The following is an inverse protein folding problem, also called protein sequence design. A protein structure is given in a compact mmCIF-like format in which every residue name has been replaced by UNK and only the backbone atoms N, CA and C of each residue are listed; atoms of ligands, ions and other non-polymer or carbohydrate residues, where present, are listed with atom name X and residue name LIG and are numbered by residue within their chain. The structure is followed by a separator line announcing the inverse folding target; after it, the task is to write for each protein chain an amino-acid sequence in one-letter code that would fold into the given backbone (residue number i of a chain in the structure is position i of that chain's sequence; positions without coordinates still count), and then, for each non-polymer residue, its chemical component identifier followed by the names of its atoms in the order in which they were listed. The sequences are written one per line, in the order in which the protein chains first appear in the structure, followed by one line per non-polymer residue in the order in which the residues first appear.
data_IF_621834220923
#
_entry.id   IF_621834220923
#
_cell.length_a   1.000
_cell.length_b   1.000
_cell.length_c   1.000
_cell.angle_alpha   90.00
_cell.angle_beta   90.00
_cell.angle_gamma   90.00
#
_symmetry.space_group_name_H-M   'P 1'
#
loop_
_entity.id
_entity.type
_entity.pdbx_description
1 polymer ?
#
# COMPACT_ATOMS: atom_id res chain seq x y z
N UNK A 1 33.68 11.23 -13.00
CA UNK A 1 34.29 9.86 -12.19
C UNK A 1 33.05 8.79 -12.54
N UNK A 2 33.47 7.42 -12.98
CA UNK A 2 32.68 6.47 -13.30
C UNK A 2 32.62 5.74 -11.88
N UNK A 3 31.38 5.91 -11.54
CA UNK A 3 30.62 5.09 -10.39
C UNK A 3 31.36 3.37 -10.59
N UNK A 4 31.82 2.82 -9.99
CA UNK A 4 32.93 1.85 -9.75
C UNK A 4 31.54 0.71 -10.06
N UNK A 5 31.50 -0.69 -11.12
CA UNK A 5 30.74 -1.26 -11.24
C UNK A 5 30.36 -2.44 -9.11
N UNK A 6 31.28 -1.87 -8.41
CA UNK A 6 31.00 -2.11 -7.14
C UNK A 6 29.79 -1.18 -7.14
N UNK A 7 29.81 -0.22 -7.03
CA UNK A 7 29.10 1.15 -6.75
C UNK A 7 27.89 0.89 -7.09
N UNK A 8 27.96 0.20 -8.96
CA UNK A 8 26.39 0.27 -9.38
C UNK A 8 25.71 -0.81 -8.70
N UNK A 9 26.44 -1.83 -8.63
CA UNK A 9 25.67 -2.59 -7.52
C UNK A 9 25.44 -2.43 -6.50
N UNK A 10 25.62 -1.75 -6.14
CA UNK A 10 24.87 -0.86 -4.43
C UNK A 10 23.79 0.07 -4.45
N UNK A 11 23.03 -0.01 -5.05
CA UNK A 11 22.14 0.64 -5.16
C UNK A 11 20.70 -0.45 -5.68
N UNK A 12 20.82 -1.30 -5.37
CA UNK A 12 19.80 -2.55 -5.02
C UNK A 12 19.75 -2.34 -3.35
N UNK A 13 18.40 -2.62 -3.05
CA UNK A 13 18.63 -2.79 -1.27
C UNK A 13 18.43 -3.91 -0.99
N UNK A 14 19.63 -4.78 -1.23
CA UNK A 14 19.54 -6.43 -0.29
C UNK A 14 20.60 -6.82 -1.06
N UNK A 15 21.63 -7.06 -0.52
CA UNK A 15 23.41 -7.35 -0.35
C UNK A 15 23.16 -8.38 0.42
N UNK A 16 23.22 -9.93 -0.04
CA UNK A 16 24.09 -10.95 0.39
C UNK A 16 25.55 -10.88 0.96
N UNK A 17 25.83 -11.70 1.70
CA UNK A 17 27.32 -11.61 2.47
C UNK A 17 28.22 -11.98 1.50
N UNK A 18 27.87 -12.42 0.37
CA UNK A 18 28.68 -12.78 -0.88
C UNK A 18 29.14 -11.36 -0.99
N UNK A 19 27.89 -10.13 -1.30
CA UNK A 19 28.21 -9.05 -1.94
C UNK A 19 29.04 -8.05 -1.27
N UNK A 20 28.99 -8.29 -0.21
CA UNK A 20 29.49 -7.52 1.22
C UNK A 20 31.08 -7.98 1.31
N UNK A 21 31.36 -9.50 1.16
CA UNK A 21 32.68 -10.12 1.35
C UNK A 21 33.13 -9.69 -0.09
N UNK A 22 32.65 -9.57 -1.38
CA UNK A 22 33.58 -9.00 -2.16
C UNK A 22 33.58 -7.61 -2.42
N UNK A 23 32.68 -6.74 -1.46
CA UNK A 23 32.99 -5.05 -1.42
C UNK A 23 33.91 -5.18 -0.27
N UNK A 24 34.32 -5.84 0.54
CA UNK A 24 35.02 -5.91 1.81
C UNK A 24 36.92 -5.82 0.62
N UNK A 25 36.51 -6.76 -0.22
CA UNK A 25 37.88 -7.49 -1.24
C UNK A 25 38.14 -6.21 -1.40
N UNK A 26 37.63 -5.59 -2.58
CA UNK A 26 37.84 -4.39 -3.01
C UNK A 26 38.05 -3.39 -2.72
N UNK A 27 37.61 -2.29 -1.60
CA UNK A 27 36.99 -1.43 -1.41
C UNK A 27 36.88 -1.50 0.24
N UNK A 28 37.74 -1.73 0.92
CA UNK A 28 37.86 -2.13 2.41
C UNK A 28 37.52 -0.83 3.45
N UNK A 29 37.73 0.23 2.82
CA UNK A 29 37.31 1.75 3.76
C UNK A 29 35.89 1.74 3.50
N UNK A 30 35.76 1.78 2.32
CA UNK A 30 33.87 1.88 1.90
C UNK A 30 33.51 1.01 2.51
N UNK A 31 33.40 -0.34 2.49
CA UNK A 31 33.30 -1.63 3.20
C UNK A 31 32.63 -1.39 4.38
N UNK A 32 33.97 -0.76 5.62
CA UNK A 32 33.60 -0.77 6.32
C UNK A 32 32.94 0.88 7.32
N UNK A 33 32.75 2.19 6.20
CA UNK A 33 32.26 2.60 6.48
C UNK A 33 30.33 2.76 6.33
N UNK A 34 30.38 1.51 5.15
CA UNK A 34 28.83 1.18 5.33
C UNK A 34 28.55 0.11 6.44
N UNK A 35 29.31 -1.06 6.76
CA UNK A 35 29.05 -1.72 8.07
C UNK A 35 28.92 -1.13 9.21
N UNK A 36 29.20 0.26 9.00
CA UNK A 36 28.75 1.05 10.33
C UNK A 36 27.81 1.81 10.11
N UNK A 37 27.07 2.43 9.30
CA UNK A 37 25.85 2.74 8.64
C UNK A 37 24.60 1.58 9.18
N UNK A 38 25.04 0.43 8.80
CA UNK A 38 24.24 -0.77 9.14
C UNK A 38 24.67 -1.01 10.47
N UNK A 39 25.12 -1.34 11.02
CA UNK A 39 25.19 -1.26 12.64
C UNK A 39 24.90 -0.04 13.42
N UNK A 40 24.58 1.04 13.14
CA UNK A 40 23.74 2.60 13.35
C UNK A 40 22.21 1.98 13.31
N UNK A 41 21.72 1.74 11.66
CA UNK A 41 20.56 1.59 11.50
C UNK A 41 20.01 0.17 12.98
N UNK A 42 20.34 -0.69 12.34
CA UNK A 42 20.28 -2.09 13.75
C UNK A 42 19.90 -1.17 15.10
N UNK A 43 20.71 -1.22 15.80
CA UNK A 43 20.88 -0.21 16.72
C UNK A 43 19.41 0.60 16.97
N UNK A 44 19.07 1.76 15.64
CA UNK A 44 17.87 2.23 15.67
C UNK A 44 16.54 1.54 15.67
N UNK A 45 16.79 0.54 15.24
CA UNK A 45 15.41 -0.59 15.23
C UNK A 45 15.18 -1.66 15.91
N UNK A 46 15.72 -1.37 17.09
CA UNK A 46 16.05 -2.45 18.21
C UNK A 46 16.94 -4.09 18.18
N UNK A 47 17.34 -3.94 17.15
CA UNK A 47 18.00 -5.54 16.75
C UNK A 47 19.63 -5.38 17.60
N UNK A 48 19.83 -5.47 18.68
CA UNK A 48 20.81 -5.29 19.10
C UNK A 48 21.84 -6.42 19.05
N UNK A 49 21.64 -7.52 18.70
CA UNK A 49 22.24 -8.72 19.02
C UNK A 49 22.66 -8.64 17.24
N UNK A 50 21.98 -8.33 16.53
CA UNK A 50 22.56 -8.45 15.06
C UNK A 50 23.62 -6.77 15.02
N UNK A 51 23.40 -6.10 15.34
CA UNK A 51 24.15 -4.73 15.52
C UNK A 51 25.78 -4.91 16.04
N UNK A 52 25.38 -5.57 17.62
CA UNK A 52 26.85 -6.37 18.04
C UNK A 52 27.49 -7.67 17.03
N UNK A 53 27.15 -7.69 16.17
CA UNK A 53 27.89 -8.79 15.52
C UNK A 53 28.40 -7.69 14.42
N UNK A 54 27.73 -7.00 13.73
CA UNK A 54 28.51 -6.22 12.89
C UNK A 54 29.77 -5.24 13.39
N UNK A 55 29.63 -4.61 14.82
CA UNK A 55 30.37 -4.26 15.59
C UNK A 55 31.97 -5.23 15.30
N UNK A 56 31.81 -6.12 15.97
CA UNK A 56 32.55 -7.32 16.17
C UNK A 56 33.29 -7.00 15.01
N UNK A 57 32.86 -7.15 13.83
CA UNK A 57 33.46 -7.67 12.35
C UNK A 57 34.26 -6.15 12.29
N UNK A 58 33.61 -4.80 12.53
CA UNK A 58 34.72 -3.92 12.53
C UNK A 58 35.70 -3.51 13.15
N UNK A 59 35.47 -3.73 14.76
CA UNK A 59 36.18 -3.59 15.78
C UNK A 59 37.64 -4.88 15.96
N UNK A 60 37.35 -6.03 14.88
CA UNK A 60 38.66 -7.04 14.75
C UNK A 60 39.95 -6.80 14.32
N UNK A 61 40.65 -7.74 14.22
CA UNK A 61 42.40 -6.86 14.20
C UNK A 61 42.46 -8.13 12.21
N UNK A 62 42.93 -7.46 11.64
CA UNK A 62 43.28 -8.26 10.46
C UNK A 62 41.90 -7.64 8.99
N UNK A 63 42.26 -8.00 8.00
CA UNK A 63 41.79 -7.40 6.90
C UNK A 63 40.28 -7.75 7.18
N UNK A 64 38.94 -6.62 6.46
CA UNK A 64 37.99 -6.85 6.72
C UNK A 64 36.98 -8.25 6.09
N UNK A 65 37.60 -8.54 4.83
CA UNK A 65 36.84 -9.43 4.11
C UNK A 65 37.06 -10.91 5.34
N UNK A 66 38.47 -11.31 5.18
CA UNK A 66 38.17 -12.60 6.69
C UNK A 66 37.35 -12.70 7.58
N UNK A 67 37.54 -11.33 8.33
CA UNK A 67 36.70 -10.86 9.53
C UNK A 67 34.96 -11.15 9.31
N UNK A 68 34.65 -10.21 7.96
CA UNK A 68 33.16 -11.28 7.77
C UNK A 68 33.15 -12.80 7.71
N UNK A 69 34.03 -13.48 6.90
CA UNK A 69 34.28 -14.99 7.12
C UNK A 69 34.09 -15.47 8.07
N UNK A 70 34.82 -15.06 9.26
CA UNK A 70 34.62 -15.74 10.68
C UNK A 70 33.77 -15.40 11.43
N UNK A 71 32.91 -14.10 10.82
CA UNK A 71 31.52 -13.72 11.75
C UNK A 71 30.04 -14.52 11.10
N UNK A 72 30.42 -14.67 9.77
CA UNK A 72 29.30 -15.50 8.55
C UNK A 72 27.97 -15.95 8.82
N UNK A 73 28.56 -16.89 10.58
CA UNK A 73 26.99 -17.08 11.00
C UNK A 73 26.29 -16.22 12.31
N UNK A 74 26.85 -15.15 12.57
CA UNK A 74 26.71 -14.44 13.40
C UNK A 74 25.73 -12.92 12.06
N UNK A 75 26.78 -12.95 11.25
CA UNK A 75 25.92 -12.01 9.81
C UNK A 75 24.93 -12.21 9.23
N UNK A 76 24.68 -13.58 9.18
CA UNK A 76 23.47 -14.52 8.10
C UNK A 76 21.85 -13.82 9.06
N UNK A 77 22.03 -13.36 9.89
CA UNK A 77 20.48 -12.73 9.68
C UNK A 77 20.43 -10.95 9.86
N UNK A 78 21.80 -10.56 9.16
CA UNK A 78 21.54 -9.13 8.76
C UNK A 78 21.60 -9.42 6.78
N UNK A 79 22.80 -10.00 6.42
CA UNK A 79 23.24 -10.27 5.20
C UNK A 79 22.72 -11.96 4.67
N UNK A 80 21.82 -12.16 3.95
CA UNK A 80 21.62 -13.66 3.59
C UNK A 80 22.60 -14.36 3.38
N UNK A 81 23.17 -15.31 2.87
CA UNK A 81 24.19 -16.41 2.24
C UNK A 81 23.61 -16.64 0.85
N UNK A 82 22.42 -17.05 0.29
CA UNK A 82 22.01 -16.97 -0.47
C UNK A 82 20.52 -16.70 -1.37
N UNK A 83 19.35 -17.23 -1.81
CA UNK A 83 18.20 -17.17 -2.73
C UNK A 83 17.21 -17.34 -1.45
N UNK A 84 17.63 -18.42 -0.63
CA UNK A 84 16.87 -19.05 0.54
C UNK A 84 16.59 -18.42 1.70
N UNK A 85 17.79 -17.93 2.50
CA UNK A 85 17.75 -17.07 3.71
C UNK A 85 17.49 -15.33 2.94
N UNK A 86 17.72 -15.01 1.85
CA UNK A 86 16.87 -13.81 1.55
C UNK A 86 15.39 -14.18 1.55
N UNK A 87 14.58 -15.16 1.19
CA UNK A 87 13.10 -15.35 1.43
C UNK A 87 13.27 -15.27 2.79
N UNK A 88 13.56 -15.83 3.37
CA UNK A 88 13.50 -16.34 5.40
C UNK A 88 13.90 -14.68 5.97
N UNK A 89 15.03 -13.79 5.34
CA UNK A 89 15.28 -12.80 6.40
C UNK A 89 13.86 -11.86 5.74
N UNK A 90 13.28 -11.69 4.56
CA UNK A 90 12.13 -10.86 4.00
C UNK A 90 10.75 -11.80 4.78
N UNK A 91 10.58 -12.73 5.20
CA UNK A 91 9.55 -13.42 5.81
C UNK A 91 10.16 -13.06 7.81
N UNK A 92 11.14 -12.77 8.00
CA UNK A 92 11.30 -12.63 9.32
C UNK A 92 11.10 -10.90 9.94
N UNK A 93 11.67 -10.10 8.40
CA UNK A 93 11.33 -8.54 8.33
C UNK A 93 10.51 -8.35 8.08
N UNK A 94 9.22 -9.14 7.79
CA UNK A 94 8.20 -8.50 7.17
C UNK A 94 6.95 -8.95 8.82
N UNK A 95 7.85 -9.91 9.61
CA UNK A 95 7.58 -10.47 10.47
C UNK A 95 7.76 -9.56 11.69
N UNK A 96 8.61 -8.83 11.96
CA UNK A 96 9.18 -7.58 13.27
C UNK A 96 8.66 -6.24 12.97
N UNK A 97 8.69 -5.89 11.93
CA UNK A 97 8.10 -4.67 11.61
C UNK A 97 6.72 -4.56 12.13
N UNK A 98 5.87 -5.48 12.83
CA UNK A 98 4.69 -5.58 13.54
C UNK A 98 3.45 -5.37 12.21
N UNK A 99 4.25 -6.26 10.93
CA UNK A 99 3.36 -6.32 10.17
C UNK A 99 2.71 -7.93 9.79
N UNK A 100 1.21 -7.87 10.56
CA UNK A 100 0.69 -8.93 10.73
C UNK A 100 1.01 -10.34 11.13
N UNK A 101 0.16 -11.09 11.28
CA UNK A 101 0.03 -12.59 11.76
C UNK A 101 0.91 -13.44 10.18
N UNK A 102 1.94 -13.54 10.14
CA UNK A 102 2.48 -14.48 8.75
C UNK A 102 1.32 -15.15 7.90
N UNK A 103 1.08 -14.35 7.07
CA UNK A 103 -0.11 -15.56 6.58
C UNK A 103 0.36 -16.70 5.94
N UNK A 104 -0.56 -17.73 6.30
CA UNK A 104 -0.09 -19.21 5.54
C UNK A 104 0.05 -19.36 4.39
N UNK A 105 1.02 -19.45 3.71
CA UNK A 105 1.76 -19.54 2.27
C UNK A 105 0.54 -20.16 1.31
N UNK A 106 -0.49 -20.99 1.83
CA UNK A 106 -1.32 -21.86 1.26
C UNK A 106 -2.81 -21.09 1.50
N UNK A 107 -2.85 -20.10 2.21
CA UNK A 107 -4.34 -19.75 2.50
C UNK A 107 -4.83 -18.62 1.27
N UNK A 108 -6.11 -19.24 0.45
CA UNK A 108 -6.87 -18.71 0.00
C UNK A 108 -7.54 -17.66 0.47
N UNK A 109 -7.75 -16.27 -0.08
CA UNK A 109 -8.05 -14.83 0.49
C UNK A 109 -9.80 -15.20 0.90
N UNK A 110 -10.27 -15.41 1.96
CA UNK A 110 -11.78 -15.31 2.23
C UNK A 110 -12.14 -13.91 2.77
N UNK A 111 -13.41 -14.01 2.07
CA UNK A 111 -14.64 -12.78 2.43
C UNK A 111 -15.19 -12.70 3.40
N UNK A 112 -15.16 -11.39 4.19
CA UNK A 112 -16.25 -11.44 5.67
C UNK A 112 -16.70 -10.60 6.09
N UNK A 113 -17.96 -10.60 6.17
CA UNK A 113 -18.96 -9.14 6.04
C UNK A 113 -18.96 -9.16 7.71
N UNK A 114 -18.93 -7.87 8.09
CA UNK A 114 -20.17 -7.51 9.54
C UNK A 114 -19.94 -5.96 9.54
N UNK A 115 -19.84 -5.00 10.73
CA UNK A 115 -19.86 -4.27 11.26
C UNK A 115 -18.40 -3.61 12.20
N UNK A 116 -17.84 -2.47 11.40
CA UNK A 116 -16.40 -2.04 12.28
C UNK A 116 -16.63 -1.59 13.39
N UNK A 117 -15.68 -1.48 14.46
CA UNK A 117 -15.58 -0.55 15.53
C UNK A 117 -14.27 -0.97 15.51
N UNK A 118 -13.96 0.01 16.75
CA UNK A 118 -12.68 0.34 17.76
C UNK A 118 -12.29 -0.49 19.09
N UNK A 119 -11.78 -1.44 19.42
CA UNK A 119 -12.05 -2.30 20.61
C UNK A 119 -9.75 -1.91 20.78
N UNK A 120 -9.53 -2.67 22.39
CA UNK A 120 -8.72 -2.05 22.73
C UNK A 120 -7.28 -2.29 22.31
N UNK A 121 -7.48 -3.46 20.98
CA UNK A 121 -6.36 -3.67 20.33
C UNK A 121 -6.42 -3.22 18.93
N UNK A 122 -6.66 -2.10 18.63
CA UNK A 122 -7.26 -1.19 17.31
C UNK A 122 -8.72 -1.36 16.65
N UNK A 123 -8.57 -1.32 15.54
CA UNK A 123 -9.61 -1.90 14.13
C UNK A 123 -10.28 -3.61 14.86
N UNK A 124 -11.72 -3.41 14.85
CA UNK A 124 -12.42 -4.92 14.74
C UNK A 124 -13.44 -5.13 14.04
N UNK A 125 -13.35 -6.40 13.52
CA UNK A 125 -14.47 -6.65 12.82
C UNK A 125 -15.86 -7.36 13.56
N UNK A 126 -16.96 -7.35 14.14
CA UNK A 126 -18.14 -7.86 14.41
C UNK A 126 -18.72 -8.50 13.01
N UNK A 127 -18.35 -9.69 13.05
CA UNK A 127 -18.93 -10.60 11.72
C UNK A 127 -20.58 -10.93 12.17
N UNK A 128 -21.16 -11.09 10.79
CA UNK A 128 -22.46 -11.54 11.08
C UNK A 128 -22.81 -12.89 11.58
N UNK A 129 -21.91 -13.66 11.53
CA UNK A 129 -21.89 -14.70 12.84
C UNK A 129 -21.76 -14.37 14.24
N UNK A 130 -21.46 -13.76 14.55
CA UNK A 130 -21.02 -12.58 15.68
C UNK A 130 -19.69 -13.25 16.33
N UNK A 131 -18.72 -13.61 15.69
CA UNK A 131 -17.66 -13.60 15.92
C UNK A 131 -16.43 -12.15 15.81
N UNK A 132 -16.01 -12.04 16.69
CA UNK A 132 -14.66 -10.68 16.64
C UNK A 132 -13.45 -10.73 16.39
N UNK A 133 -13.60 -10.23 15.39
CA UNK A 133 -11.81 -10.42 14.32
C UNK A 133 -10.76 -8.93 14.80
N UNK A 134 -9.67 -9.34 15.35
CA UNK A 134 -8.90 -8.16 15.32
C UNK A 134 -8.17 -7.94 14.14
N UNK A 135 -8.26 -6.39 12.95
CA UNK A 135 -7.54 -6.53 12.03
C UNK A 135 -6.47 -5.63 12.10
N UNK A 136 -5.58 -6.88 11.51
CA UNK A 136 -4.53 -6.70 10.95
C UNK A 136 -4.10 -5.71 9.64
N UNK A 137 -3.34 -5.31 9.24
CA UNK A 137 -2.91 -5.22 8.14
C UNK A 137 -1.66 -6.19 6.68
N UNK A 138 -2.05 -6.66 5.96
CA UNK A 138 -1.75 -7.78 5.00
C UNK A 138 -0.21 -7.33 4.92
N UNK A 139 0.98 -7.53 5.26
CA UNK A 139 2.44 -8.18 4.65
C UNK A 139 2.47 -8.31 3.27
N UNK A 140 1.35 -8.37 2.61
CA UNK A 140 1.67 -8.19 1.08
C UNK A 140 1.85 -6.66 -0.10
N UNK A 141 1.99 -6.06 1.26
CA UNK A 141 2.20 -4.64 0.79
C UNK A 141 2.78 -4.31 -0.14
N UNK A 142 3.09 -5.33 -1.06
CA UNK A 142 4.15 -4.22 -2.24
C UNK A 142 3.32 -4.23 -3.70
N UNK A 143 3.17 -2.69 -3.57
CA UNK A 143 2.23 -1.94 -4.72
C UNK A 143 1.03 -2.38 -5.09
N UNK A 144 0.30 -1.28 -3.77
CA UNK A 144 -0.97 -0.66 -4.40
C UNK A 144 -2.41 -0.96 -3.33
N UNK A 145 -2.24 -1.52 -2.23
CA UNK A 145 -2.87 -1.77 -1.37
C UNK A 145 -3.51 -0.31 -0.50
N UNK A 146 -4.98 -0.68 0.05
CA UNK A 146 -5.24 0.50 1.08
C UNK A 146 -5.10 -0.18 2.13
N UNK A 147 -4.15 0.19 3.26
CA UNK A 147 -4.04 -0.38 4.84
C UNK A 147 -5.43 -0.51 5.42
N UNK A 148 -5.04 -1.08 6.23
CA UNK A 148 -6.49 -2.42 6.94
C UNK A 148 -6.97 -0.57 7.77
N UNK A 149 -6.11 -0.02 8.42
CA UNK A 149 -6.75 1.11 8.80
C UNK A 149 -7.29 2.17 8.48
N UNK A 150 -7.69 2.25 6.92
CA UNK A 150 -8.50 3.31 6.24
C UNK A 150 -9.46 2.72 6.18
N UNK A 151 -10.02 0.96 6.22
CA UNK A 151 -11.13 0.87 6.79
C UNK A 151 -12.12 1.78 7.81
N UNK A 152 -11.21 2.46 8.67
CA UNK A 152 -11.85 2.78 10.05
C UNK A 152 -12.90 4.22 9.52
N UNK A 153 -12.73 4.95 8.05
CA UNK A 153 -13.49 5.77 7.44
C UNK A 153 -14.98 5.19 7.44
N UNK A 154 -14.98 3.81 7.56
CA UNK A 154 -16.89 3.30 7.60
C UNK A 154 -16.97 2.79 8.72
N UNK A 155 -16.62 3.14 9.59
CA UNK A 155 -17.01 2.93 11.09
C UNK A 155 -18.43 3.85 11.37
N UNK A 156 -19.47 3.08 11.81
CA UNK A 156 -20.96 3.42 11.75
C UNK A 156 -21.85 3.96 10.69
N UNK A 157 -20.98 3.51 9.42
CA UNK A 157 -21.65 3.67 7.84
C UNK A 157 -22.09 2.53 7.56
N UNK A 158 -22.36 1.49 7.86
CA UNK A 158 -22.77 0.21 7.94
C UNK A 158 -21.83 -0.60 7.57
N UNK A 159 -22.47 -2.10 7.08
CA UNK A 159 -21.73 -3.16 7.09
C UNK A 159 -20.77 -2.85 6.11
N UNK A 160 -19.40 -3.92 6.35
CA UNK A 160 -18.47 -3.68 5.46
C UNK A 160 -17.73 -5.02 5.09
N UNK A 161 -17.29 -5.39 3.79
CA UNK A 161 -16.93 -6.82 3.50
C UNK A 161 -15.47 -6.21 3.36
N UNK A 162 -14.54 -7.22 3.98
CA UNK A 162 -13.55 -7.51 4.15
C UNK A 162 -12.60 -8.59 2.99
N UNK A 163 -11.48 -8.33 2.52
CA UNK A 163 -10.93 -9.60 1.36
C UNK A 163 -9.57 -9.76 2.32
N UNK A 164 -9.33 -10.56 2.18
CA UNK A 164 -7.86 -11.36 3.41
C UNK A 164 -7.86 -12.37 3.49
N UNK A 165 -6.92 -12.52 4.52
CA UNK A 165 -6.22 -13.90 5.29
C UNK A 165 -6.96 -14.08 6.88
N UNK A 166 -7.63 -15.03 7.34
CA UNK A 166 -7.85 -15.70 8.75
C UNK A 166 -6.46 -15.92 9.26
N UNK A 167 -6.04 -15.33 10.47
CA UNK A 167 -4.70 -15.57 11.34
C UNK A 167 -4.56 -16.96 11.81
N UNK A 168 -3.51 -17.17 12.21
CA UNK A 168 -3.75 -18.84 12.79
C UNK A 168 -4.63 -19.62 13.75
N UNK A 169 -4.45 -18.23 15.17
CA UNK A 169 -5.78 -18.88 16.12
C UNK A 169 -6.88 -18.31 15.74
N UNK A 170 -7.25 -17.60 14.39
CA UNK A 170 -8.54 -17.12 13.80
C UNK A 170 -9.22 -15.63 14.16
N UNK A 171 -8.18 -15.34 15.37
CA UNK A 171 -8.90 -14.33 15.86
C UNK A 171 -8.70 -13.13 15.53
N UNK A 172 -8.00 -13.44 14.57
CA UNK A 172 -7.07 -11.85 13.88
C UNK A 172 -7.76 -12.36 12.06
N UNK A 173 -7.79 -10.81 11.79
CA UNK A 173 -8.09 -10.88 10.12
C UNK A 173 -6.48 -9.26 9.20
N UNK A 174 -6.07 -10.54 8.58
CA UNK A 174 -5.27 -9.88 7.52
C UNK A 174 -6.05 -9.31 6.47
N UNK A 175 -5.86 -8.10 6.81
CA UNK A 175 -6.99 -7.24 5.78
C UNK A 175 -5.99 -7.08 4.49
N UNK A 176 -7.00 -7.64 2.83
CA UNK A 176 -5.62 -6.98 1.76
C UNK A 176 -7.06 -6.11 1.19
N UNK A 177 -7.99 -6.11 1.30
CA UNK A 177 -9.01 -4.95 0.67
C UNK A 177 -10.24 -4.88 1.45
N UNK A 178 -11.20 -4.23 1.15
CA UNK A 178 -11.79 -3.95 2.07
C UNK A 178 -13.62 -2.84 1.19
N UNK A 179 -14.66 -2.78 1.55
CA UNK A 179 -15.34 -2.29 0.93
C UNK A 179 -17.03 -1.83 1.89
N UNK A 180 -17.42 -0.16 1.65
CA UNK A 180 -18.40 -0.17 2.67
C UNK A 180 -19.77 -0.73 1.84
N UNK A 181 -20.40 -1.70 2.46
CA UNK A 181 -21.74 -2.82 1.56
C UNK A 181 -23.05 -2.03 2.16
N UNK A 182 -23.40 -0.94 2.66
CA UNK A 182 -24.71 -0.27 2.77
C UNK A 182 -26.35 -1.19 1.97
N UNK A 183 -25.69 -1.21 0.46
CA UNK A 183 -26.71 -1.34 -0.36
C UNK A 183 -26.82 -2.98 -0.99
N UNK A 184 -25.49 -3.72 -0.74
CA UNK A 184 -25.25 -4.96 -1.15
C UNK A 184 -24.41 -4.75 -2.66
N UNK A 185 -24.03 -3.86 -3.05
CA UNK A 185 -23.42 -3.79 -4.37
C UNK A 185 -22.29 -4.12 -4.26
N UNK A 186 -21.47 -4.46 -2.62
CA UNK A 186 -19.92 -4.16 -2.69
C UNK A 186 -20.01 -6.06 -2.03
N UNK A 187 -20.68 -6.85 -2.09
CA UNK A 187 -20.69 -8.18 -1.28
C UNK A 187 -19.66 -8.72 -2.17
N UNK A 188 -19.31 -8.46 -3.62
CA UNK A 188 -17.89 -8.61 -3.90
C UNK A 188 -17.70 -7.31 -4.30
N UNK A 189 -16.08 -7.02 -4.64
CA UNK A 189 -15.39 -5.53 -4.98
C UNK A 189 -14.11 -6.14 -5.68
N UNK A 190 -13.67 -5.71 -6.65
CA UNK A 190 -12.30 -4.97 -6.93
C UNK A 190 -12.06 -3.91 -6.55
N UNK A 191 -10.65 -3.76 -6.00
CA UNK A 191 -9.95 -2.83 -5.30
C UNK A 191 -8.53 -2.26 -5.63
N UNK A 192 -8.17 -1.40 -5.80
CA UNK A 192 -6.27 -1.04 -5.92
C UNK A 192 -6.14 0.26 -6.86
N UNK A 193 -5.27 0.22 -7.64
CA UNK A 193 -4.93 1.63 -7.96
C UNK A 193 -5.22 1.68 -9.50
N UNK A 194 -5.23 2.29 -9.99
CA UNK A 194 -5.82 3.07 -12.00
C UNK A 194 -4.15 3.10 -11.98
N UNK A 195 -3.94 1.59 -13.13
CA UNK A 195 -2.56 2.01 -14.02
C UNK A 195 -3.21 2.08 -15.35
N UNK A 196 -2.30 2.89 -16.08
CA UNK A 196 -3.00 3.22 -17.12
C UNK A 196 -1.41 2.68 -18.52
N UNK A 197 -1.63 1.70 -19.48
CA UNK A 197 -0.54 1.30 -19.79
C UNK A 197 -0.87 2.59 -21.90
N UNK A 198 0.70 3.24 -22.03
CA UNK A 198 0.16 4.23 -22.56
C UNK A 198 0.46 3.68 -24.13
N UNK A 199 1.10 2.69 -24.70
CA UNK A 199 1.22 1.98 -25.51
C UNK A 199 0.38 1.19 -26.05
N UNK A 200 -0.41 0.60 -25.34
CA UNK A 200 -1.82 -0.56 -25.97
C UNK A 200 -2.67 0.54 -25.18
N UNK A 201 -3.05 1.36 -24.64
CA UNK A 201 -3.82 2.41 -24.32
C UNK A 201 -4.73 1.50 -22.92
N UNK A 202 -4.71 0.60 -22.78
CA UNK A 202 -5.07 -0.18 -21.87
C UNK A 202 -5.38 0.30 -19.90
N UNK A 203 -6.37 0.08 -19.62
CA UNK A 203 -6.54 0.87 -18.43
C UNK A 203 -6.70 -0.78 -17.17
N UNK A 204 -6.16 -0.57 -16.42
CA UNK A 204 -5.94 -1.53 -15.14
C UNK A 204 -5.62 -1.32 -13.83
N UNK A 205 -6.62 -2.43 -12.79
CA UNK A 205 -6.42 -2.06 -11.53
C UNK A 205 -5.21 -2.99 -11.09
N UNK A 206 -4.66 -2.31 -10.64
CA UNK A 206 -3.08 -3.09 -9.73
C UNK A 206 -3.50 -3.50 -8.47
N UNK A 207 -3.76 -4.87 -8.26
CA UNK A 207 -4.15 -5.28 -6.97
C UNK A 207 -3.16 -6.17 -6.47
N UNK A 208 -2.99 -6.62 -5.33
CA UNK A 208 -2.08 -7.68 -4.96
C UNK A 208 -1.96 -8.67 -5.39
N UNK A 209 -3.12 -9.08 -6.19
CA UNK A 209 -3.41 -10.58 -6.48
C UNK A 209 -3.46 -10.46 -8.21
N UNK A 210 -2.81 -9.27 -8.79
CA UNK A 210 -2.80 -8.99 -9.87
C UNK A 210 -3.11 -8.21 -10.72
N UNK A 211 -2.88 -7.59 -11.96
CA UNK A 211 -3.71 -6.65 -12.27
C UNK A 211 -4.80 -6.95 -13.19
N UNK A 212 -6.10 -5.94 -12.67
CA UNK A 212 -6.86 -6.75 -13.33
C UNK A 212 -7.53 -5.64 -14.68
N UNK A 213 -7.78 -6.00 -15.82
CA UNK A 213 -8.35 -5.32 -16.74
C UNK A 213 -9.62 -4.26 -16.91
N UNK A 214 -9.52 -3.37 -16.93
CA UNK A 214 -11.12 -2.64 -17.02
C UNK A 214 -11.81 -2.32 -18.28
N UNK A 215 -12.55 -4.13 -18.80
CA UNK A 215 -12.99 -4.07 -19.94
C UNK A 215 -14.02 -3.11 -20.38
N UNK A 216 -14.96 -2.68 -19.32
CA UNK A 216 -15.83 -1.60 -20.28
C UNK A 216 -15.31 -0.16 -20.41
N UNK A 217 -15.29 0.23 -21.46
CA UNK A 217 -15.31 1.23 -22.32
C UNK A 217 -14.89 2.62 -21.79
N UNK A 218 -16.59 2.88 -20.89
CA UNK A 218 -16.24 4.08 -20.45
C UNK A 218 -16.11 3.76 -19.11
N UNK A 219 -16.24 2.65 -18.54
CA UNK A 219 -15.74 2.97 -16.97
C UNK A 219 -13.89 3.16 -17.29
N UNK A 220 -13.37 2.41 -18.35
CA UNK A 220 -12.11 3.06 -18.52
C UNK A 220 -11.49 4.16 -18.71
N UNK A 221 -12.78 4.78 -20.02
CA UNK A 221 -12.48 6.43 -20.28
C UNK A 221 -12.02 7.41 -19.21
N UNK A 222 -13.47 7.28 -18.12
CA UNK A 222 -13.43 7.39 -17.09
C UNK A 222 -12.25 7.52 -16.24
N UNK A 223 -11.48 6.05 -15.51
CA UNK A 223 -10.16 5.73 -14.88
C UNK A 223 -8.99 6.35 -15.65
N UNK A 224 -8.91 6.05 -16.79
CA UNK A 224 -7.52 7.10 -17.76
C UNK A 224 -7.36 8.22 -17.14
N UNK A 225 -8.39 9.13 -16.93
CA UNK A 225 -8.25 10.27 -16.60
C UNK A 225 -8.06 10.57 -14.98
N UNK A 226 -7.61 9.68 -14.31
CA UNK A 226 -7.12 9.43 -12.85
C UNK A 226 -6.20 8.65 -12.72
N UNK A 227 -5.10 8.66 -13.40
CA UNK A 227 -4.00 7.73 -12.77
C UNK A 227 -3.52 7.81 -11.67
N UNK A 228 -3.07 6.51 -11.18
CA UNK A 228 -3.37 6.23 -9.60
C UNK A 228 -4.13 6.02 -8.71
N UNK A 229 -5.29 6.33 -9.31
CA UNK A 229 -5.98 6.70 -8.16
C UNK A 229 -6.64 5.47 -7.26
N UNK A 230 -6.75 5.13 -6.16
CA UNK A 230 -7.09 4.40 -5.35
C UNK A 230 -8.62 4.17 -5.33
N UNK A 231 -9.30 2.95 -5.67
CA UNK A 231 -10.40 2.69 -5.94
C UNK A 231 -10.88 1.58 -5.81
N UNK A 232 -12.68 1.09 -5.34
CA UNK A 232 -13.09 0.22 -5.21
C UNK A 232 -14.22 0.20 -5.95
N UNK A 233 -14.18 -0.95 -7.10
CA UNK A 233 -14.96 -1.18 -7.86
C UNK A 233 -16.54 -2.08 -7.50
N UNK A 234 -17.62 -1.83 -7.98
CA UNK A 234 -18.44 -2.95 -7.22
C UNK A 234 -18.15 -4.58 -7.99
N UNK A 235 -18.66 -5.99 -7.73
CA UNK A 235 -18.16 -6.79 -8.46
C UNK A 235 -16.61 -7.10 -8.47
N UNK A 236 -16.66 -8.50 -8.45
CA UNK A 236 -15.34 -9.57 -8.38
C UNK A 236 -14.68 -9.21 -9.74
N UNK A 237 -12.90 -9.55 -9.58
CA UNK A 237 -12.83 -9.47 -11.14
C UNK A 237 -12.96 -11.09 -11.77
N UNK A 238 -13.07 -11.60 -13.30
CA UNK A 238 -13.45 -12.29 -13.88
C UNK A 238 -11.70 -13.15 -14.62
N UNK A 239 -11.70 -14.22 -14.64
CA UNK A 239 -10.32 -14.67 -15.52
C UNK A 239 -10.16 -13.95 -16.89
N UNK A 240 -9.28 -13.78 -17.36
CA UNK A 240 -9.05 -12.83 -18.50
C UNK A 240 -9.04 -14.07 -19.52
N UNK A 241 -9.86 -14.19 -20.70
CA UNK A 241 -9.81 -15.11 -21.61
C UNK A 241 -8.57 -14.21 -23.39
N UNK A 242 -8.45 -13.68 -22.59
CA UNK A 242 -7.07 -13.26 -24.05
C UNK A 242 -5.75 -13.29 -23.84
N UNK A 243 -5.37 -14.70 -24.22
CA UNK A 243 -3.75 -15.09 -23.49
C UNK A 243 -2.50 -13.84 -24.33
N UNK A 244 -2.57 -13.07 -25.00
CA UNK A 244 -1.96 -11.59 -25.91
C UNK A 244 -1.38 -10.62 -24.32
N UNK A 245 -3.13 -10.73 -23.36
CA UNK A 245 -2.69 -9.64 -22.49
C UNK A 245 -2.47 -10.51 -20.93
N UNK A 246 -2.28 -11.39 -21.32
CA UNK A 246 -1.93 -12.61 -20.23
C UNK A 246 -0.22 -12.08 -19.33
N UNK A 247 0.41 -11.70 -20.41
CA UNK A 247 1.79 -11.26 -19.45
C UNK A 247 1.57 -10.14 -18.59
N UNK A 248 0.46 -9.24 -18.87
CA UNK A 248 0.08 -7.66 -18.55
C UNK A 248 -0.59 -8.32 -17.14
N UNK A 249 -1.57 -9.45 -17.37
CA UNK A 249 -2.51 -9.43 -16.34
C UNK A 249 -3.40 -10.63 -16.43
N UNK A 250 -3.63 -11.80 -15.63
CA UNK A 250 -4.35 -13.04 -15.93
C UNK A 250 -6.09 -12.49 -15.75
N UNK A 251 -6.85 -11.53 -15.08
CA UNK A 251 -8.12 -11.06 -14.69
C UNK A 251 -8.91 -9.65 -15.60
N UNK A 252 -9.78 -9.56 -15.65
CA UNK A 252 -10.67 -8.40 -16.21
C UNK A 252 -11.48 -8.32 -15.32
N UNK A 253 -12.11 -7.18 -15.46
CA UNK A 253 -13.25 -6.23 -14.85
C UNK A 253 -14.54 -5.69 -15.56
N UNK A 254 -15.07 -6.23 -15.89
CA UNK A 254 -16.90 -6.75 -16.81
C UNK A 254 -17.90 -5.34 -16.44
N UNK A 255 -17.88 -5.20 -15.50
CA UNK A 255 -19.01 -4.53 -14.58
C UNK A 255 -18.81 -2.77 -14.95
N UNK A 256 -19.89 -2.26 -15.34
CA UNK A 256 -19.94 -1.23 -15.50
C UNK A 256 -19.62 0.42 -15.02
N UNK A 257 -19.57 -0.41 -13.05
CA UNK A 257 -20.00 0.67 -12.13
C UNK A 257 -19.71 2.45 -12.55
N UNK A 258 -21.40 2.43 -12.72
CA UNK A 258 -21.86 4.08 -12.96
C UNK A 258 -21.45 5.06 -11.73
N UNK A 259 -21.12 3.98 -10.01
CA UNK A 259 -20.21 5.04 -9.43
C UNK A 259 -18.97 3.92 -9.06
N UNK A 260 -18.30 4.35 -7.97
CA UNK A 260 -17.11 3.42 -7.29
C UNK A 260 -17.04 4.43 -5.83
N UNK A 261 -15.92 3.67 -5.15
CA UNK A 261 -15.70 4.48 -3.97
C UNK A 261 -14.44 4.79 -4.85
N UNK A 262 -13.53 6.11 -4.07
CA UNK A 262 -12.11 6.71 -4.65
C UNK A 262 -11.59 7.30 -3.27
N UNK A 263 -10.38 7.01 -3.13
CA UNK A 263 -9.67 7.26 -2.19
C UNK A 263 -9.33 9.30 -2.55
N UNK A 264 -9.59 9.64 -1.42
CA UNK A 264 -9.02 11.07 -1.70
C UNK A 264 -8.69 11.60 0.00
N UNK A 265 -8.56 12.62 -0.05
CA UNK A 265 -7.34 13.62 0.74
C UNK A 265 -8.05 15.24 1.37
N UNK A 266 -8.63 15.92 2.03
CA UNK A 266 -9.23 17.16 1.67
C UNK A 266 -7.78 17.20 2.43
N UNK A 267 -8.06 18.61 1.34
CA UNK A 267 -6.65 19.77 1.71
C UNK A 267 -6.50 20.74 2.67
N UNK A 268 -5.38 20.55 3.19
CA UNK A 268 -5.06 22.14 3.89
C UNK A 268 -5.03 23.41 3.05
N UNK A 269 -6.06 24.19 3.31
CA UNK A 269 -5.98 25.42 2.34
C UNK A 269 -7.50 25.95 2.67
N UNK A 270 -7.56 27.42 2.23
CA UNK A 270 -8.34 28.29 2.61
C UNK A 270 -9.04 28.21 0.66
N UNK A 271 -10.75 28.18 0.46
CA UNK A 271 -11.29 27.97 -0.27
C UNK A 271 -10.49 29.28 -1.50
N UNK A 272 -10.11 28.56 -2.55
CA UNK A 272 -10.06 29.28 -3.75
C UNK A 272 -11.58 30.35 -4.32
N UNK A 273 -11.05 32.00 -4.63
CA UNK A 273 -12.25 32.31 -4.66
C UNK A 273 -12.92 31.91 -6.27
N UNK A 274 -12.32 30.76 -6.90
CA UNK A 274 -12.73 29.90 -8.23
C UNK A 274 -13.39 28.57 -7.45
N UNK A 275 -13.40 28.64 -6.45
CA UNK A 275 -14.47 27.62 -5.86
C UNK A 275 -15.45 27.60 -5.58
N UNK A 276 -15.82 29.77 -5.03
CA UNK A 276 -17.73 29.73 -4.71
C UNK A 276 -18.18 29.74 -5.51
N UNK A 277 -18.32 29.78 -7.17
CA UNK A 277 -18.81 29.67 -8.34
C UNK A 277 -19.78 28.50 -8.20
N UNK A 278 -19.72 27.10 -7.58
CA UNK A 278 -20.11 25.69 -7.89
C UNK A 278 -21.66 25.95 -7.18
N UNK A 279 -22.84 24.98 -7.42
CA UNK A 279 -23.81 25.15 -7.08
C UNK A 279 -23.94 24.12 -5.75
N UNK A 280 -23.36 23.67 -4.86
CA UNK A 280 -23.09 22.95 -3.87
C UNK A 280 -21.60 23.44 -3.14
N UNK A 281 -21.68 22.85 -2.28
CA UNK A 281 -20.48 22.68 -1.30
C UNK A 281 -19.85 22.33 -1.93
N UNK A 282 -18.65 23.03 -1.97
CA UNK A 282 -17.49 21.90 -2.79
C UNK A 282 -15.69 22.38 -1.63
N UNK A 283 -14.96 21.26 -1.62
CA UNK A 283 -13.87 21.08 -0.96
C UNK A 283 -13.02 20.69 -2.31
N UNK A 284 -11.92 21.77 -2.21
CA UNK A 284 -10.67 21.26 -2.78
C UNK A 284 -9.85 19.50 -2.38
N UNK A 285 -9.65 18.64 -3.16
CA UNK A 285 -9.58 18.08 -2.63
C UNK A 285 -8.20 16.91 -3.49
N UNK A 286 -6.95 16.47 -2.78
CA UNK A 286 -6.00 15.83 -3.10
C UNK A 286 -6.74 14.34 -3.48
N UNK A 287 -7.26 13.78 -4.44
CA UNK A 287 -7.82 12.71 -4.60
C UNK A 287 -6.77 11.63 -5.27
N UNK A 288 -5.63 10.91 -4.38
CA UNK A 288 -4.67 10.18 -3.87
C UNK A 288 -3.55 10.29 -5.10
N UNK A 289 -3.11 11.34 -5.32
CA UNK A 289 -1.29 11.46 -6.22
C UNK A 289 -2.02 11.19 -7.57
N UNK A 290 -3.23 11.39 -8.21
CA UNK A 290 -3.48 11.10 -9.25
C UNK A 290 -3.58 12.21 -10.44
N UNK A 291 -3.99 12.80 -11.37
CA UNK A 291 -3.62 14.23 -12.18
C UNK A 291 -4.94 14.44 -11.30
N UNK A 292 -5.79 13.90 -11.10
CA UNK A 292 -7.10 14.64 -10.35
C UNK A 292 -6.67 15.48 -8.88
N UNK A 293 -5.31 15.85 -8.46
CA UNK A 293 -4.67 16.72 -7.26
C UNK A 293 -5.36 18.17 -7.47
N UNK A 294 -5.93 18.37 -6.49
CA UNK A 294 -7.07 19.87 -6.65
C UNK A 294 -8.17 19.88 -7.23
N UNK A 295 -8.98 18.74 -7.87
CA UNK A 295 -9.61 18.67 -8.13
C UNK A 295 -10.99 18.91 -7.49
N UNK A 296 -12.18 19.57 -7.89
CA UNK A 296 -13.47 20.05 -6.93
C UNK A 296 -14.33 18.60 -6.54
N UNK A 297 -14.57 18.14 -5.53
CA UNK A 297 -15.34 17.15 -4.86
C UNK A 297 -16.71 18.29 -4.59
N UNK A 298 -17.76 17.13 -5.06
CA UNK A 298 -18.95 17.90 -4.47
C UNK A 298 -19.98 16.97 -3.47
N UNK A 299 -19.64 17.28 -2.31
CA UNK A 299 -19.88 16.91 -1.19
C UNK A 299 -21.49 16.79 -0.89
N UNK A 300 -22.15 16.00 -0.66
CA UNK A 300 -23.63 15.25 -0.25
C UNK A 300 -23.70 16.59 0.99
N UNK A 301 -25.40 16.98 0.68
CA UNK A 301 -25.18 18.13 2.17
C UNK A 301 -25.46 17.58 4.04
N UNK A 302 -26.19 16.30 3.43
CA UNK A 302 -25.87 15.37 4.54
C UNK A 302 -24.63 14.45 5.36
N UNK A 303 -23.55 14.84 4.11
CA UNK A 303 -22.19 14.44 4.44
C UNK A 303 -21.22 15.50 4.99
N UNK A 304 -21.76 16.80 4.92
CA UNK A 304 -20.73 18.26 5.05
C UNK A 304 -20.25 18.11 6.58
N UNK A 305 -21.02 17.53 6.91
CA UNK A 305 -20.11 17.23 8.83
C UNK A 305 -19.12 16.40 8.67
N UNK A 306 -18.37 15.41 7.71
CA UNK A 306 -17.59 14.73 7.84
C UNK A 306 -16.17 15.07 6.85
N UNK A 307 -16.35 16.43 6.47
CA UNK A 307 -15.17 17.30 5.80
C UNK A 307 -14.18 17.16 7.15
N UNK A 308 -13.13 17.00 7.20
CA UNK A 308 -11.93 17.02 7.93
C UNK A 308 -10.74 17.39 7.10
N UNK A 309 -9.95 18.84 7.48
CA UNK A 309 -8.86 19.30 7.39
C UNK A 309 -7.58 18.09 6.74
N UNK A 310 -7.19 17.98 6.13
CA UNK A 310 -6.18 17.13 5.87
C UNK A 310 -6.22 15.39 6.06
N UNK A 311 -7.49 14.97 6.44
CA UNK A 311 -8.21 13.91 6.97
C UNK A 311 -7.89 12.87 5.51
N UNK A 312 -7.85 11.52 5.48
CA UNK A 312 -8.08 11.12 4.25
C UNK A 312 -9.81 10.41 4.39
N UNK A 313 -10.07 10.13 3.03
CA UNK A 313 -11.39 9.80 3.11
C UNK A 313 -11.77 8.79 1.98
N UNK A 314 -12.71 8.09 1.49
CA UNK A 314 -13.61 7.58 0.49
C UNK A 314 -14.53 8.69 0.31
N UNK A 315 -14.89 8.92 -1.08
CA UNK A 315 -16.24 9.04 -1.76
C UNK A 315 -16.59 8.15 -2.63
N UNK A 316 -17.99 7.77 -2.92
CA UNK A 316 -18.62 7.47 -3.92
C UNK A 316 -18.77 8.12 -4.81
N UNK A 317 -18.83 7.96 -5.67
CA UNK A 317 -19.56 8.78 -6.89
C UNK A 317 -18.95 8.65 -8.57
N UNK A 318 -18.99 9.71 -9.21
CA UNK A 318 -18.08 9.19 -11.16
C UNK A 318 -17.53 10.56 -11.03
N UNK A 319 -16.00 10.75 -11.85
CA UNK A 319 -15.74 11.92 -12.52
C UNK A 319 -16.22 12.61 -13.31
N UNK A 320 -16.77 13.73 -13.78
CA UNK A 320 -16.93 14.73 -14.82
C UNK A 320 -15.45 14.58 -15.75
N UNK A 321 -15.34 14.49 -16.65
CA UNK A 321 -14.81 14.04 -17.84
C UNK A 321 -14.96 15.41 -18.88
N UNK A 322 -13.94 16.04 -19.21
CA UNK A 322 -14.31 16.86 -19.99
C UNK A 322 -13.73 16.76 -21.40
N UNK A 323 -14.20 17.47 -22.80
CA UNK A 323 -13.89 16.93 -24.02
C UNK A 323 -12.80 16.99 -24.54
N UNK A 324 -11.52 16.98 -23.50
CA UNK A 324 -10.60 16.96 -23.87
C UNK A 324 -9.48 15.82 -23.05
N UNK A 325 -10.89 15.11 -22.61
CA UNK A 325 -10.66 13.74 -21.84
C UNK A 325 -9.64 13.37 -20.64
N UNK A 326 -9.91 15.02 -20.14
CA UNK A 326 -9.27 15.04 -18.44
C UNK A 326 -10.79 15.38 -17.50
N UNK A 327 -10.52 14.98 -16.64
CA UNK A 327 -10.94 14.72 -15.17
C UNK A 327 -11.11 16.24 -14.59
N UNK A 328 -12.09 16.64 -14.30
CA UNK A 328 -12.58 18.10 -14.07
C UNK A 328 -13.39 18.16 -12.87
N UNK A 329 -13.92 17.54 -11.95
CA UNK A 329 -14.46 17.17 -10.65
C UNK A 329 -15.03 15.73 -10.69
N UNK A 330 -14.70 15.74 -9.08
CA UNK A 330 -16.21 14.37 -8.75
C UNK A 330 -17.42 14.60 -7.82
N UNK A 331 -18.24 13.80 -8.63
CA UNK A 331 -19.58 13.87 -8.09
C UNK A 331 -19.77 13.23 -7.65
N UNK A 332 -19.77 13.04 -5.91
CA UNK A 332 -19.97 11.99 -4.71
C UNK A 332 -21.39 11.93 -4.34
N UNK A 333 -21.83 10.70 -4.62
CA UNK A 333 -23.23 10.61 -3.91
C UNK A 333 -22.96 10.01 -2.46
N UNK A 334 -22.06 9.72 -2.22
CA UNK A 334 -21.46 9.86 -0.38
C UNK A 334 -19.96 10.34 0.11
N UNK A 335 -19.33 10.39 1.35
CA UNK A 335 -18.72 10.82 1.80
C UNK A 335 -17.80 10.24 3.54
N UNK A 336 -17.31 9.49 3.42
CA UNK A 336 -16.68 8.41 4.30
C UNK A 336 -16.65 9.62 5.71
N UNK A 337 -16.25 8.86 6.88
CA UNK A 337 -15.58 10.04 7.95
C UNK A 337 -14.12 10.02 7.78
N UNK A 338 -13.91 11.06 7.84
CA UNK A 338 -12.15 11.76 7.99
C UNK A 338 -11.65 10.90 8.54
N UNK A 339 -10.45 10.77 8.03
CA UNK A 339 -9.26 9.79 8.78
C UNK A 339 -8.39 10.50 8.61
N UNK A 340 -8.23 11.12 10.67
CA UNK A 340 -7.12 11.35 10.95
C UNK A 340 -5.73 11.50 11.24
N UNK A 341 -5.06 11.33 10.74
CA UNK A 341 -3.72 11.24 10.84
C UNK A 341 -2.88 11.42 12.37
N UNK A 342 -3.47 12.27 13.01
CA UNK A 342 -3.37 12.84 14.38
C UNK A 342 -3.56 11.96 15.41
N UNK A 343 -4.81 11.07 15.17
CA UNK A 343 -5.53 10.30 15.84
C UNK A 343 -5.00 8.89 15.98
N UNK A 344 -4.17 8.30 15.26
CA UNK A 344 -3.33 7.16 15.32
C UNK A 344 -2.17 7.09 16.34
N UNK A 345 -2.07 6.14 17.46
CA UNK A 345 -1.51 6.07 18.20
C UNK A 345 0.16 6.70 18.17
N UNK A 346 0.52 7.67 18.74
CA UNK A 346 1.90 8.04 18.31
C UNK A 346 3.19 7.27 18.50
N UNK A 347 3.40 6.23 17.59
CA UNK A 347 4.55 5.93 17.69
C UNK A 347 5.20 6.57 16.89
N UNK A 348 6.62 6.94 16.79
CA UNK A 348 7.62 7.99 15.98
C UNK A 348 7.40 8.46 14.66
N UNK A 349 7.44 9.07 13.90
CA UNK A 349 6.60 9.92 12.76
C UNK A 349 7.34 8.78 11.61
N UNK A 350 6.59 8.02 11.34
CA UNK A 350 6.81 6.72 10.44
C UNK A 350 6.54 7.21 8.64
N UNK A 351 7.49 7.74 8.11
CA UNK A 351 7.42 8.36 6.91
C UNK A 351 6.32 7.78 5.68
N UNK A 352 5.50 8.36 5.71
CA UNK A 352 4.36 8.02 5.36
C UNK A 352 4.44 7.07 4.17
N UNK A 353 3.43 5.73 4.28
CA UNK A 353 4.08 4.60 3.57
C UNK A 353 4.08 4.28 2.27
N UNK A 354 2.54 5.50 1.86
CA UNK A 354 2.49 6.49 0.59
C UNK A 354 3.84 6.94 -0.54
N UNK A 355 4.55 7.24 0.51
CA UNK A 355 5.60 8.04 -0.07
C UNK A 355 6.42 7.43 -0.07
N UNK A 356 6.73 6.31 0.75
CA UNK A 356 7.80 5.11 0.69
C UNK A 356 7.56 4.54 -0.25
N UNK A 357 6.46 4.05 -1.16
CA UNK A 357 5.95 3.02 -1.95
C UNK A 357 6.46 3.53 -3.30
N UNK A 358 6.04 4.82 -3.21
CA UNK A 358 6.79 6.00 -4.69
C UNK A 358 8.26 5.69 -5.33
N UNK A 359 9.20 6.31 -3.80
CA UNK A 359 10.82 6.32 -4.14
C UNK A 359 11.22 4.91 -4.78
N UNK A 360 10.48 3.75 -4.33
CA UNK A 360 11.31 2.47 -5.01
C UNK A 360 10.58 2.09 -6.36
N UNK A 361 9.82 2.86 -7.07
CA UNK A 361 8.91 2.51 -8.45
C UNK A 361 10.11 3.55 -9.39
N UNK A 362 10.63 4.41 -9.03
CA UNK A 362 11.41 5.28 -9.70
C UNK A 362 12.69 4.90 -10.59
N UNK A 363 12.88 3.87 -10.46
CA UNK A 363 14.14 2.99 -10.74
C UNK A 363 13.86 1.96 -11.65
N UNK A 364 12.65 2.07 -12.67
CA UNK A 364 12.78 1.71 -14.03
C UNK A 364 12.85 2.36 -15.28
#
# INVERSE_FOLDING_TARGET
MAISPAAQRLNRSAHSLSDVQDFAAAAPREAAAYLARVADTLVAVGAAQAASAVKAVLDGEGPLAPRLERHAAALGAVFPRGAEDFAELQRTRASSIGCGAAPRADSQPVRVSGALSRGERGLELRTDAGRVLSLLSSGAHLMGNLPAELASAFIEDGPVVLEGTLGVSGDTFNVEGFALNRDGRYDRFTFGRVARDFESNTVWIRTPRGNVKVADADLAARLAAMPRLGVILPGAPEPMEDPALARLGSLQYRGRAPTFFALGRFMEGALQPADAQAPGPYVPTDMGLSAFSRRPLTVPAEHAARIAKGARFFAEGSPTVGADGSAQRFEAVYVSAGIDERSAPRGEPEADPLTQAVVLTEAW
#
